data_IF_866182306176
#
_entry.id   IF_866182306176
#
_cell.length_a   1.000
_cell.length_b   1.000
_cell.length_c   1.000
_cell.angle_alpha   90.00
_cell.angle_beta   90.00
_cell.angle_gamma   90.00
#
_symmetry.space_group_name_H-M   'P 1'
#
loop_
_entity.id
_entity.type
_entity.pdbx_description
1 polymer ?
#
# COMPACT_ATOMS: atom_id res chain seq x y z
N UNK A 1 19.62 5.82 -4.17
CA UNK A 1 19.83 5.16 -2.95
C UNK A 1 18.05 5.18 -1.80
N UNK A 2 17.81 4.91 -1.65
CA UNK A 2 16.40 4.36 -0.98
C UNK A 2 16.20 3.90 0.40
N UNK A 3 15.37 4.11 1.59
CA UNK A 3 15.69 3.50 2.73
C UNK A 3 13.70 3.24 2.63
N UNK A 4 13.55 1.59 2.87
CA UNK A 4 11.81 1.33 3.68
C UNK A 4 12.56 1.53 4.96
N UNK A 5 11.32 1.70 6.20
CA UNK A 5 11.69 1.50 7.58
C UNK A 5 10.38 1.49 7.92
N UNK A 6 10.43 0.03 8.48
CA UNK A 6 9.28 -0.28 9.17
C UNK A 6 9.12 -1.06 10.67
N UNK A 7 8.03 0.01 11.59
CA UNK A 7 8.10 -0.24 13.24
C UNK A 7 8.35 -1.59 13.66
N UNK A 8 7.88 -2.38 13.02
CA UNK A 8 7.83 -4.07 13.20
C UNK A 8 8.58 -4.68 11.96
N UNK A 9 8.35 -5.57 11.54
CA UNK A 9 9.26 -6.71 10.23
C UNK A 9 8.47 -6.74 9.22
N UNK A 10 8.87 -6.33 7.97
CA UNK A 10 8.90 -5.98 7.31
C UNK A 10 7.73 -6.39 6.47
N UNK A 11 6.82 -7.81 7.14
CA UNK A 11 5.76 -8.26 6.56
C UNK A 11 4.65 -8.00 7.56
N UNK A 12 4.62 -7.16 8.57
CA UNK A 12 3.42 -6.90 9.70
C UNK A 12 2.22 -5.72 9.08
N UNK A 13 2.78 -5.42 7.97
CA UNK A 13 1.61 -4.80 7.28
C UNK A 13 0.04 -5.41 7.13
N UNK A 14 -0.90 -3.91 6.69
CA UNK A 14 -2.16 -4.87 6.86
C UNK A 14 -2.37 -5.19 5.24
N UNK A 15 -1.65 -5.12 4.27
CA UNK A 15 -1.50 -5.64 2.99
C UNK A 15 -1.63 -7.38 3.31
N UNK A 16 -0.50 -8.04 4.40
CA UNK A 16 -0.29 -9.30 4.26
C UNK A 16 -1.69 -10.04 4.64
N UNK A 17 -2.67 -9.25 5.19
CA UNK A 17 -3.85 -9.98 5.60
C UNK A 17 -4.98 -9.82 4.96
N UNK A 18 -4.92 -9.44 3.97
CA UNK A 18 -5.97 -9.05 2.64
C UNK A 18 -6.33 -10.25 2.41
N UNK A 19 -7.53 -10.65 2.31
CA UNK A 19 -8.10 -12.16 1.74
C UNK A 19 -8.60 -11.81 -0.13
N UNK A 20 -8.88 -10.41 0.12
CA UNK A 20 -9.69 -10.56 -1.24
C UNK A 20 -9.11 -10.11 -2.45
N UNK A 21 -9.63 -9.76 -3.50
CA UNK A 21 -8.39 -9.58 -4.69
C UNK A 21 -8.76 -7.91 -5.27
N UNK A 22 -7.89 -7.79 -6.01
CA UNK A 22 -8.01 -6.22 -6.85
C UNK A 22 -8.61 -6.04 -7.88
N UNK A 23 -9.11 -5.18 -7.90
CA UNK A 23 -10.19 -4.42 -8.76
C UNK A 23 -9.13 -3.82 -9.92
N UNK A 24 -9.42 -4.38 -11.19
CA UNK A 24 -8.87 -3.92 -12.38
C UNK A 24 -9.64 -3.40 -13.73
N UNK A 25 -9.73 -2.96 -14.65
CA UNK A 25 -10.49 -3.29 -15.76
C UNK A 25 -9.59 -3.94 -16.33
N UNK A 26 -9.63 -5.20 -16.54
CA UNK A 26 -8.50 -6.77 -17.50
C UNK A 26 -9.61 -7.59 -18.61
N UNK A 27 -10.60 -6.60 -18.43
CA UNK A 27 -11.82 -7.76 -19.71
C UNK A 27 -12.10 -6.85 -20.41
N UNK A 28 -12.22 -7.51 -22.11
CA UNK A 28 -12.78 -6.57 -23.19
C UNK A 28 -14.55 -6.05 -22.81
N UNK A 29 -15.26 -7.22 -21.80
CA UNK A 29 -16.74 -6.88 -21.43
C UNK A 29 -16.40 -6.10 -20.53
N UNK A 30 -15.85 -4.99 -19.95
CA UNK A 30 -15.56 -4.36 -18.75
C UNK A 30 -15.29 -2.69 -19.38
N UNK A 31 -15.35 -1.88 -18.60
CA UNK A 31 -14.97 -0.44 -19.20
C UNK A 31 -14.51 0.09 -17.44
N UNK A 32 -13.39 1.18 -17.82
CA UNK A 32 -13.02 2.07 -16.48
C UNK A 32 -14.46 2.75 -16.36
N UNK A 33 -15.35 3.35 -17.01
CA UNK A 33 -16.44 4.04 -16.71
C UNK A 33 -17.50 3.25 -15.81
N UNK A 34 -17.62 2.25 -16.02
CA UNK A 34 -18.35 1.37 -15.05
C UNK A 34 -17.95 1.00 -13.97
N UNK A 35 -16.55 0.60 -14.00
CA UNK A 35 -15.79 0.75 -12.85
C UNK A 35 -15.79 2.09 -11.82
N UNK A 36 -15.79 2.91 -12.26
CA UNK A 36 -15.88 3.95 -11.32
C UNK A 36 -16.87 4.99 -11.08
N UNK A 37 -18.50 3.99 -12.02
CA UNK A 37 -19.83 4.24 -11.02
C UNK A 37 -20.09 3.61 -10.07
N UNK A 38 -19.56 2.01 -10.31
CA UNK A 38 -19.91 1.19 -9.03
C UNK A 38 -18.79 1.51 -7.99
N UNK A 39 -17.35 2.45 -8.30
CA UNK A 39 -17.12 2.88 -6.58
C UNK A 39 -17.90 4.17 -6.42
N UNK A 40 -18.46 4.96 -7.12
CA UNK A 40 -19.24 5.93 -6.71
C UNK A 40 -20.29 5.48 -5.66
N UNK A 41 -21.18 4.62 -6.38
CA UNK A 41 -21.88 4.30 -6.07
C UNK A 41 -21.81 3.31 -4.51
N UNK A 42 -20.73 2.36 -4.23
CA UNK A 42 -20.30 1.66 -3.20
C UNK A 42 -19.92 2.83 -2.23
N UNK A 43 -19.13 3.58 -2.65
CA UNK A 43 -18.60 4.58 -1.47
C UNK A 43 -20.01 5.79 -1.16
N UNK A 44 -21.34 5.70 -1.62
CA UNK A 44 -22.82 6.31 -0.92
C UNK A 44 -22.42 7.89 -0.43
N UNK A 45 -21.88 8.67 -1.72
CA UNK A 45 -21.45 10.33 -1.61
C UNK A 45 -19.89 10.84 -0.79
N UNK A 46 -19.39 9.62 -0.37
CA UNK A 46 -17.99 9.71 0.14
C UNK A 46 -16.74 9.63 -0.75
N UNK A 47 -17.10 9.59 -1.97
CA UNK A 47 -16.22 9.61 -2.55
C UNK A 47 -15.48 10.97 -3.14
N UNK A 48 -14.30 10.86 -3.54
CA UNK A 48 -13.39 12.16 -4.19
C UNK A 48 -13.67 11.34 -6.26
N UNK A 49 -14.56 11.84 -6.75
CA UNK A 49 -14.80 11.95 -8.04
C UNK A 49 -13.46 11.70 -9.10
N UNK A 50 -12.65 12.40 -8.65
CA UNK A 50 -11.29 12.85 -10.12
C UNK A 50 -10.67 12.00 -8.90
N UNK A 51 -10.00 11.71 -7.78
CA UNK A 51 -9.30 10.27 -7.12
C UNK A 51 -9.89 8.69 -7.89
N UNK A 52 -10.94 8.58 -7.62
CA UNK A 52 -11.33 7.41 -8.32
C UNK A 52 -11.26 7.43 -10.04
N UNK A 53 -11.90 8.09 -10.42
CA UNK A 53 -11.43 8.20 -11.87
C UNK A 53 -9.60 7.64 -12.03
N UNK A 54 -8.73 9.31 -11.50
CA UNK A 54 -7.49 8.71 -11.59
C UNK A 54 -7.35 7.19 -11.02
N UNK A 55 -7.43 6.51 -10.26
CA UNK A 55 -7.29 5.61 -9.70
C UNK A 55 -7.13 4.25 -10.56
N UNK A 56 -8.82 4.19 -10.95
CA UNK A 56 -9.10 3.37 -12.31
C UNK A 56 -8.59 3.19 -13.22
N UNK A 57 -8.34 4.51 -13.63
CA UNK A 57 -7.63 4.50 -15.35
C UNK A 57 -6.16 3.93 -15.57
N UNK A 58 -5.48 3.97 -13.72
CA UNK A 58 -4.15 3.51 -13.98
C UNK A 58 -4.16 2.03 -13.06
N UNK A 59 -5.04 1.30 -12.55
CA UNK A 59 -5.78 0.48 -12.08
C UNK A 59 -4.93 -0.92 -13.09
N UNK A 60 -5.09 -0.71 -14.19
CA UNK A 60 -4.80 -1.94 -15.35
C UNK A 60 -3.09 -1.71 -15.34
N UNK A 61 -2.41 -1.07 -15.54
CA UNK A 61 -1.55 -0.89 -15.64
C UNK A 61 -0.23 -1.38 -14.36
N UNK A 62 -0.93 -0.99 -13.35
CA UNK A 62 -0.35 -1.23 -11.70
C UNK A 62 -0.82 -2.57 -11.71
N UNK A 63 -1.62 -3.46 -12.19
CA UNK A 63 -1.55 -5.05 -11.79
C UNK A 63 -0.66 -5.20 -13.06
N UNK A 64 -0.55 -4.98 -14.42
CA UNK A 64 0.35 -5.66 -15.43
C UNK A 64 1.57 -5.47 -14.59
N UNK A 65 2.36 -4.42 -13.75
CA UNK A 65 3.33 -4.66 -13.22
C UNK A 65 3.56 -5.64 -12.20
N UNK A 66 2.43 -5.55 -11.62
CA UNK A 66 2.54 -6.84 -10.18
C UNK A 66 2.90 -8.37 -10.94
N UNK A 67 1.77 -8.29 -11.98
CA UNK A 67 2.30 -9.92 -13.24
C UNK A 67 3.48 -9.50 -13.46
N UNK A 68 4.07 -8.74 -14.02
CA UNK A 68 6.03 -8.40 -14.55
C UNK A 68 6.60 -9.16 -13.47
N UNK A 69 6.48 -8.40 -11.91
CA UNK A 69 7.34 -8.75 -11.31
C UNK A 69 7.24 -10.09 -10.53
N UNK A 70 6.36 -11.26 -10.53
CA UNK A 70 5.75 -12.25 -10.78
C UNK A 70 4.83 -12.43 -9.89
N UNK A 71 3.84 -11.62 -9.28
CA UNK A 71 3.08 -11.89 -8.67
C UNK A 71 1.93 -13.23 -8.98
N UNK A 72 1.73 -14.18 -8.70
CA UNK A 72 0.95 -15.63 -8.87
C UNK A 72 -0.46 -15.42 -8.84
N UNK A 73 -0.67 -14.73 -9.34
CA UNK A 73 -2.57 -14.81 -9.59
C UNK A 73 -2.89 -15.86 -10.37
N UNK A 74 -3.67 -16.03 -9.89
CA UNK A 74 -4.91 -17.53 -10.55
C UNK A 74 -5.23 -17.14 -11.74
N UNK A 75 -5.05 -18.07 -12.71
CA UNK A 75 -5.13 -18.49 -13.73
C UNK A 75 -6.02 -19.95 -14.32
N UNK A 76 -7.07 -19.38 -15.11
CA UNK A 76 -8.13 -20.51 -16.00
C UNK A 76 -7.38 -21.32 -16.65
N UNK A 77 -6.26 -20.20 -17.72
CA UNK A 77 -5.78 -21.18 -18.27
C UNK A 77 -4.35 -20.29 -18.65
N UNK A 78 -3.12 -20.82 -19.50
CA UNK A 78 -2.09 -20.17 -20.11
C UNK A 78 -2.42 -18.36 -20.63
N UNK A 79 -1.97 -17.44 -19.78
CA UNK A 79 -2.13 -16.21 -20.52
C UNK A 79 -3.46 -15.48 -20.26
N UNK A 80 -4.22 -16.25 -19.11
CA UNK A 80 -5.77 -15.92 -18.91
C UNK A 80 -6.33 -15.87 -17.41
N UNK A 81 -6.01 -14.79 -16.93
CA UNK A 81 -6.35 -14.75 -15.39
C UNK A 81 -7.76 -15.04 -14.96
N UNK A 82 -8.22 -15.76 -13.78
CA UNK A 82 -9.45 -15.99 -13.32
C UNK A 82 -9.82 -14.82 -12.87
N UNK A 83 -10.98 -14.12 -12.95
CA UNK A 83 -11.32 -12.75 -12.65
C UNK A 83 -12.37 -13.50 -12.01
N UNK A 84 -13.13 -12.99 -10.88
CA UNK A 84 -14.02 -12.86 -9.61
C UNK A 84 -14.95 -11.81 -9.61
N UNK A 85 -16.15 -11.49 -9.38
CA UNK A 85 -16.84 -10.39 -9.16
C UNK A 85 -17.71 -10.57 -7.72
N UNK A 86 -17.04 -9.59 -6.99
CA UNK A 86 -17.83 -9.30 -5.43
C UNK A 86 -18.66 -8.19 -5.63
N UNK A 87 -18.95 -7.96 -3.92
CA UNK A 87 -19.64 -7.15 -3.65
C UNK A 87 -19.63 -5.50 -4.31
N UNK A 88 -20.86 -5.14 -4.53
CA UNK A 88 -20.39 -3.68 -5.56
C UNK A 88 -20.02 -3.57 -6.87
N UNK A 89 -19.76 -4.52 -7.23
CA UNK A 89 -19.26 -4.36 -8.97
C UNK A 89 -20.05 -5.29 -9.70
N UNK A 90 -20.17 -4.24 -11.11
CA UNK A 90 -21.26 -5.30 -11.94
C UNK A 90 -20.41 -6.01 -12.83
N UNK A 91 -18.96 -6.28 -13.06
CA UNK A 91 -18.23 -6.83 -13.73
C UNK A 91 -17.70 -7.79 -12.92
N UNK A 92 -16.64 -8.95 -13.78
CA UNK A 92 -16.07 -9.35 -13.33
C UNK A 92 -14.42 -9.05 -13.23
N UNK A 93 -13.88 -7.99 -12.46
CA UNK A 93 -12.99 -7.23 -12.40
C UNK A 93 -11.48 -7.65 -11.45
N UNK A 94 -12.13 -8.59 -10.98
CA UNK A 94 -10.91 -9.02 -8.86
C UNK A 94 -10.03 -10.35 -9.49
N UNK A 95 -8.73 -9.58 -9.89
CA UNK A 95 -7.94 -10.85 -9.84
C UNK A 95 -7.64 -11.30 -8.32
N UNK A 96 -6.91 -12.28 -8.71
CA UNK A 96 -6.91 -12.88 -7.25
C UNK A 96 -5.78 -14.19 -7.14
N UNK A 97 -5.14 -14.16 -6.13
CA UNK A 97 -3.88 -15.08 -5.83
C UNK A 97 -5.07 -16.41 -4.62
N UNK A 98 -5.68 -17.16 -4.67
CA UNK A 98 -6.34 -18.14 -4.18
C UNK A 98 -6.95 -17.43 -2.79
N UNK A 99 -6.75 -17.44 -2.07
CA UNK A 99 -7.54 -16.70 -0.94
C UNK A 99 -6.80 -15.97 0.13
N UNK A 100 -5.83 -15.44 -0.76
CA UNK A 100 -4.51 -14.85 0.03
C UNK A 100 -3.55 -13.97 -0.79
N UNK A 101 -4.59 -13.20 -1.59
CA UNK A 101 -3.65 -11.82 -2.79
C UNK A 101 -2.80 -11.40 -1.87
N UNK A 102 -3.24 -10.32 -0.75
CA UNK A 102 -2.46 -9.62 -0.41
C UNK A 102 -1.18 -10.19 0.46
N UNK A 103 -1.36 -11.02 0.63
CA UNK A 103 0.28 -12.03 1.44
C UNK A 103 1.04 -12.45 -0.21
N UNK A 104 0.75 -13.29 -1.28
CA UNK A 104 1.16 -13.36 -2.44
C UNK A 104 1.70 -11.53 -3.12
N UNK A 105 1.37 -10.86 -3.24
CA UNK A 105 1.58 -9.48 -3.30
C UNK A 105 2.89 -9.18 -2.12
N UNK A 106 2.47 -9.07 -1.22
CA UNK A 106 3.58 -8.79 0.04
C UNK A 106 4.62 -9.38 0.26
N UNK A 107 4.54 -10.62 0.24
CA UNK A 107 5.68 -11.76 -0.36
C UNK A 107 6.59 -11.24 -1.65
N UNK A 108 6.05 -10.96 -2.80
CA UNK A 108 6.47 -10.75 -4.03
C UNK A 108 7.13 -9.37 -4.01
N UNK A 109 6.76 -8.57 -3.43
CA UNK A 109 7.45 -6.84 -3.72
C UNK A 109 8.54 -7.14 -2.47
N UNK A 110 8.41 -7.68 -1.40
CA UNK A 110 9.37 -8.30 -0.33
C UNK A 110 10.27 -8.73 -0.66
N UNK A 111 10.50 -9.96 -1.68
CA UNK A 111 12.01 -10.73 -2.15
C UNK A 111 12.43 -9.76 -3.54
N UNK A 112 11.52 -9.08 -4.38
CA UNK A 112 12.33 -8.00 -5.31
C UNK A 112 12.74 -7.30 -4.45
N UNK A 113 11.98 -6.23 -3.37
CA UNK A 113 13.02 -5.24 -2.49
C UNK A 113 14.00 -5.70 -1.81
N UNK A 114 14.82 -6.69 -1.55
CA UNK A 114 15.36 -7.31 -1.04
C UNK A 114 16.76 -7.85 -1.80
N UNK A 115 16.42 -7.90 -3.49
CA UNK A 115 17.24 -7.96 -4.48
C UNK A 115 17.73 -6.61 -4.93
N UNK A 116 17.27 -5.64 -4.21
CA UNK A 116 17.97 -4.07 -4.63
C UNK A 116 18.45 -3.62 -4.16
N UNK A 117 20.42 -3.75 -4.94
CA UNK A 117 21.46 -2.96 -3.93
C UNK A 117 21.34 -1.72 -3.47
N UNK A 118 20.37 -0.47 -3.95
CA UNK A 118 20.39 0.81 -3.66
C UNK A 118 19.33 0.71 -2.88
N UNK A 119 18.64 -0.39 -2.10
CA UNK A 119 17.20 0.00 -1.20
C UNK A 119 17.87 -0.90 0.13
N UNK A 120 17.88 -0.21 1.28
CA UNK A 120 18.01 -0.18 2.55
C UNK A 120 16.92 -0.84 3.27
N UNK A 121 16.90 -1.74 4.10
CA UNK A 121 15.51 -2.29 4.59
C UNK A 121 15.61 -2.29 6.30
N UNK A 122 15.07 -1.46 7.04
CA UNK A 122 14.88 -1.48 8.17
C UNK A 122 13.60 -2.20 9.12
N UNK A 123 13.86 -2.74 9.66
CA UNK A 123 12.82 -3.26 10.59
C UNK A 123 12.86 -2.69 12.38
N UNK A 124 11.73 -2.54 13.13
CA UNK A 124 11.67 -2.44 14.50
C UNK A 124 12.34 -0.96 14.55
N UNK A 125 11.81 0.14 13.23
CA UNK A 125 12.01 1.49 13.73
C UNK A 125 11.03 2.35 14.09
N UNK A 126 10.78 2.86 14.97
CA UNK A 126 9.56 3.02 15.21
C UNK A 126 9.51 5.12 14.58
N UNK A 127 8.97 5.55 13.62
CA UNK A 127 9.22 7.01 13.40
C UNK A 127 8.85 7.84 14.56
N UNK A 128 9.27 8.76 15.12
CA UNK A 128 8.74 9.85 16.11
C UNK A 128 8.13 10.70 16.11
N UNK A 129 9.08 11.29 14.76
CA UNK A 129 8.34 12.62 14.22
C UNK A 129 9.06 13.02 13.07
N UNK A 130 8.68 13.92 12.38
CA UNK A 130 9.20 14.60 10.64
C UNK A 130 10.25 15.33 11.16
N UNK A 131 11.52 15.70 10.25
CA UNK A 131 12.68 16.36 10.22
C UNK A 131 12.40 17.28 9.19
N UNK A 132 11.56 18.61 9.57
CA UNK A 132 11.35 19.69 8.20
C UNK A 132 11.84 21.07 8.88
N UNK A 133 12.12 21.60 7.48
CA UNK A 133 12.90 22.85 7.66
C UNK A 133 12.44 23.76 8.71
N UNK A 134 10.77 24.25 8.53
CA UNK A 134 10.21 24.74 9.71
C UNK A 134 10.38 24.24 11.08
N UNK A 135 10.69 23.42 11.58
CA UNK A 135 10.97 22.78 12.73
C UNK A 135 12.64 23.44 13.18
N UNK A 136 13.52 23.29 12.48
CA UNK A 136 14.47 23.40 12.60
C UNK A 136 14.92 24.98 12.81
N UNK A 137 13.94 26.12 12.47
CA UNK A 137 14.36 27.19 11.87
C UNK A 137 15.39 27.55 11.02
N UNK A 138 15.57 26.98 9.98
CA UNK A 138 16.30 26.72 8.35
C UNK A 138 15.98 27.73 7.86
N UNK A 139 14.81 28.01 7.66
CA UNK A 139 14.05 28.91 6.63
C UNK A 139 13.65 27.83 5.19
N UNK A 140 12.42 28.29 4.74
CA UNK A 140 11.82 27.68 3.69
C UNK A 140 11.15 26.26 4.43
N UNK A 141 10.30 26.01 3.18
CA UNK A 141 9.62 24.70 3.68
C UNK A 141 9.78 23.04 3.00
N UNK A 142 9.65 22.24 4.24
CA UNK A 142 9.83 20.50 3.05
C UNK A 142 10.73 19.78 4.48
N UNK A 143 10.38 18.71 4.41
CA UNK A 143 10.44 17.85 5.08
C UNK A 143 11.85 17.17 4.40
N UNK A 144 12.95 16.98 5.60
CA UNK A 144 14.25 16.49 5.15
C UNK A 144 14.58 15.36 5.70
N UNK A 145 13.63 14.69 6.34
CA UNK A 145 14.36 12.87 7.04
C UNK A 145 13.01 13.31 8.78
N UNK A 146 13.57 12.36 8.98
CA UNK A 146 12.89 12.01 9.91
C UNK A 146 13.70 10.86 11.11
N UNK A 147 13.05 11.35 12.81
CA UNK A 147 13.72 10.49 13.99
C UNK A 147 12.83 9.15 14.01
N UNK A 148 13.97 8.36 14.16
CA UNK A 148 13.30 6.93 14.50
C UNK A 148 13.88 6.33 15.71
N UNK A 149 13.04 5.71 16.59
CA UNK A 149 13.49 5.00 17.30
C UNK A 149 13.96 3.66 17.07
N UNK A 150 15.03 2.86 17.42
CA UNK A 150 15.43 1.61 17.41
C UNK A 150 15.32 1.17 18.10
N UNK A 151 13.87 0.14 18.10
CA UNK A 151 13.53 -0.82 19.26
C UNK A 151 14.54 -1.93 19.94
N UNK A 152 15.33 -2.10 18.85
CA UNK A 152 16.22 -3.07 19.06
C UNK A 152 17.68 -2.60 19.97
N UNK A 153 18.10 -1.38 19.81
CA UNK A 153 18.98 -1.18 20.14
C UNK A 153 18.36 0.09 22.13
N UNK A 154 17.35 0.70 21.42
CA UNK A 154 16.39 1.98 22.26
C UNK A 154 17.11 3.03 21.76
N UNK A 155 17.96 2.98 20.74
CA UNK A 155 18.91 4.66 20.49
C UNK A 155 18.00 5.39 19.44
N UNK A 156 18.04 6.80 18.87
CA UNK A 156 17.23 7.37 18.34
C UNK A 156 18.11 7.66 17.24
N UNK A 157 17.54 7.55 16.27
CA UNK A 157 18.26 7.36 14.86
C UNK A 157 17.78 8.65 14.06
N UNK A 158 18.50 9.75 13.49
CA UNK A 158 18.15 10.26 12.46
C UNK A 158 18.30 9.55 11.21
N UNK A 159 17.76 10.12 9.96
CA UNK A 159 17.59 9.47 8.70
C UNK A 159 16.78 10.80 8.23
N UNK A 160 17.95 11.37 7.03
CA UNK A 160 17.38 12.45 6.07
C UNK A 160 17.64 11.96 4.89
N UNK A 161 16.91 12.40 3.89
CA UNK A 161 16.21 12.01 2.65
C UNK A 161 16.01 13.56 1.80
N UNK A 162 16.14 13.16 0.82
CA UNK A 162 15.47 14.42 -0.38
C UNK A 162 14.14 14.06 -0.34
N UNK A 163 13.54 13.26 -0.35
CA UNK A 163 12.02 13.16 -0.30
C UNK A 163 11.55 12.41 0.96
N UNK A 164 10.34 12.33 1.62
CA UNK A 164 10.06 11.44 2.54
C UNK A 164 8.12 11.12 2.19
N UNK A 165 8.59 9.52 2.24
CA UNK A 165 7.29 9.19 1.64
C UNK A 165 6.34 8.25 3.32
N UNK A 166 5.45 9.19 3.39
CA UNK A 166 4.20 8.43 4.62
C UNK A 166 3.68 7.63 4.08
N UNK A 167 4.02 6.18 4.59
CA UNK A 167 3.27 4.88 3.97
C UNK A 167 2.55 3.82 5.18
N UNK A 168 2.45 4.63 6.27
CA UNK A 168 2.05 4.16 7.53
C UNK A 168 0.92 3.82 7.91
N UNK A 169 -0.21 3.50 6.93
CA UNK A 169 -1.24 2.66 6.64
C UNK A 169 -2.20 4.05 7.70
N UNK A 170 -3.45 3.58 8.14
CA UNK A 170 -4.41 3.92 8.87
C UNK A 170 -4.42 3.99 10.12
N UNK A 171 -5.52 4.31 10.90
CA UNK A 171 -5.64 4.36 12.56
C UNK A 171 -6.71 3.72 13.08
N UNK A 172 -7.03 2.54 12.42
CA UNK A 172 -8.18 1.29 12.99
C UNK A 172 -8.08 0.93 14.07
N UNK A 173 -7.01 0.93 14.90
CA UNK A 173 -6.87 0.43 16.23
C UNK A 173 -7.28 1.68 17.39
N UNK A 174 -7.76 2.53 16.71
CA UNK A 174 -8.68 3.95 17.84
C UNK A 174 -9.97 3.09 18.03
N UNK A 175 -10.31 2.28 17.36
CA UNK A 175 -11.29 1.27 17.63
C UNK A 175 -11.94 0.30 18.53
N UNK A 176 -12.19 0.14 19.37
CA UNK A 176 -12.26 -1.33 19.96
C UNK A 176 -12.71 -2.55 19.52
N UNK A 177 -12.97 -2.84 18.09
CA UNK A 177 -12.87 -3.45 17.22
C UNK A 177 -12.28 -3.06 16.04
N UNK A 178 -11.45 -4.17 15.42
CA UNK A 178 -11.23 -4.17 14.28
C UNK A 178 -10.41 -5.30 13.57
N UNK A 179 -10.36 -5.30 11.84
CA UNK A 179 -9.60 -6.71 11.72
C UNK A 179 -8.60 -6.26 11.09
N UNK A 180 -8.23 -4.96 11.33
CA UNK A 180 -6.50 -4.35 11.41
C UNK A 180 -5.68 -5.29 12.31
N UNK A 181 -4.42 -5.16 11.36
CA UNK A 181 -2.87 -5.67 12.74
C UNK A 181 -3.17 -4.45 13.40
N UNK A 182 -2.04 -4.81 14.56
CA UNK A 182 -2.11 -4.35 15.44
C UNK A 182 -0.88 -2.72 15.54
N UNK A 183 -0.52 -3.05 14.69
CA UNK A 183 0.05 -2.00 13.74
C UNK A 183 -0.38 -0.61 13.48
N UNK A 184 -1.87 -1.00 12.75
CA UNK A 184 -2.40 -0.04 12.54
C UNK A 184 -2.91 1.35 13.45
N UNK A 185 -1.69 1.82 13.93
CA UNK A 185 -1.76 2.77 15.27
C UNK A 185 -1.76 4.62 14.74
N UNK A 186 -2.34 4.75 13.58
CA UNK A 186 -2.25 5.87 12.96
C UNK A 186 -0.93 6.99 13.34
N UNK A 187 0.09 6.27 13.11
CA UNK A 187 1.78 6.85 13.66
C UNK A 187 1.89 8.19 12.22
N UNK A 188 1.91 8.13 10.69
CA UNK A 188 1.87 8.80 10.19
C UNK A 188 0.51 10.28 10.11
N UNK A 189 -0.56 9.89 10.63
CA UNK A 189 -1.67 11.06 11.53
C UNK A 189 -1.02 12.01 12.48
N UNK A 190 -0.50 11.28 13.81
CA UNK A 190 0.37 11.73 14.41
C UNK A 190 1.42 13.11 14.06
N UNK A 191 2.40 12.39 13.89
CA UNK A 191 3.42 13.30 12.78
C UNK A 191 2.80 14.37 12.31
#
# INVERSE_FOLDING_TARGET
NAAIISKDSLDAGSTRWAQGGVAAVLDEDDSVEAHVQDTLIAGAGLCHEPSVRFTVENSTAAIQWLIDIGVPFTQDSPDHFHLTREGGHSARRIIHAADATGHAISDTLLARAKEKPNLKLLQNYIAIDLITREKLGSGGHGCIGAYFLNNDTGDVDVITARSVVLATGGASKVYLYTSNPDGASGDGIAM
#
